data_IF_330176186008
#
_entry.id   IF_330176186008
#
_cell.length_a   1.000
_cell.length_b   1.000
_cell.length_c   1.000
_cell.angle_alpha   90.00
_cell.angle_beta   90.00
_cell.angle_gamma   90.00
#
_symmetry.space_group_name_H-M   'P 1'
#
loop_
_entity.id
_entity.type
_entity.pdbx_description
1 polymer ?
#
# COMPACT_ATOMS: atom_id res chain seq x y z
N UNK A 1 7.63 -21.93 -4.26
CA UNK A 1 7.05 -20.73 -4.43
C UNK A 1 7.71 -19.65 -4.06
N UNK A 2 7.36 -18.38 -4.89
CA UNK A 2 7.99 -17.13 -5.18
C UNK A 2 7.52 -16.34 -3.76
N UNK A 3 8.74 -15.75 -3.06
CA UNK A 3 8.31 -15.22 -1.89
C UNK A 3 8.49 -13.65 -2.13
N UNK A 4 8.16 -12.83 -1.83
CA UNK A 4 8.48 -11.48 -1.59
C UNK A 4 7.82 -10.37 -0.32
N UNK A 5 8.90 -9.44 0.03
CA UNK A 5 9.02 -8.60 1.04
C UNK A 5 8.41 -7.20 0.95
N UNK A 6 7.43 -7.34 1.13
CA UNK A 6 6.46 -5.63 0.78
C UNK A 6 6.33 -4.59 1.72
N UNK A 7 7.07 -3.54 1.53
CA UNK A 7 6.77 -2.26 2.33
C UNK A 7 5.77 -1.27 2.06
N UNK A 8 4.70 -1.52 3.65
CA UNK A 8 3.41 -0.56 3.44
C UNK A 8 3.13 0.16 3.96
N UNK A 9 3.48 1.60 3.69
CA UNK A 9 3.50 2.93 4.50
C UNK A 9 1.26 2.79 4.38
N UNK A 10 1.28 3.25 5.98
CA UNK A 10 -0.14 3.54 6.62
C UNK A 10 -0.13 5.08 6.22
N UNK A 11 -0.13 5.98 4.94
CA UNK A 11 -0.20 7.27 5.46
C UNK A 11 -1.58 8.26 5.83
N UNK A 12 -0.98 8.91 6.64
CA UNK A 12 -2.32 10.01 7.44
C UNK A 12 -1.32 11.44 7.06
N UNK A 13 -2.75 12.24 7.15
CA UNK A 13 -2.46 13.59 6.89
C UNK A 13 -3.57 14.49 7.86
N UNK A 14 -3.80 15.18 8.86
CA UNK A 14 -5.16 15.56 9.05
C UNK A 14 -5.68 14.21 9.93
N UNK A 15 -5.59 13.76 10.21
CA UNK A 15 -6.66 12.25 10.67
C UNK A 15 -7.66 11.97 9.31
N UNK A 16 -6.47 12.16 7.94
CA UNK A 16 -7.45 11.71 7.07
C UNK A 16 -6.16 10.10 6.62
N UNK A 17 -6.82 9.40 6.39
CA UNK A 17 -5.70 7.98 5.61
C UNK A 17 -5.71 7.59 4.16
N UNK A 18 -4.67 7.81 3.77
CA UNK A 18 -4.81 7.59 2.12
C UNK A 18 -4.95 6.03 1.34
N UNK A 19 -5.39 6.02 0.74
CA UNK A 19 -6.46 4.70 -0.10
C UNK A 19 -6.27 5.00 -1.51
N UNK A 20 -5.64 3.74 -2.15
CA UNK A 20 -5.61 3.79 -3.24
C UNK A 20 -6.35 2.52 -3.99
N UNK A 21 -6.86 3.02 -5.26
CA UNK A 21 -7.48 1.87 -5.90
C UNK A 21 -6.71 1.02 -6.66
N UNK A 22 -6.56 0.05 -6.80
CA UNK A 22 -5.79 -1.00 -7.60
C UNK A 22 -6.37 -0.84 -9.54
N UNK A 23 -5.22 -0.85 -9.94
CA UNK A 23 -6.02 -0.97 -11.56
C UNK A 23 -6.40 -2.38 -11.98
N UNK A 24 -7.19 -2.49 -12.67
CA UNK A 24 -8.25 -3.43 -12.98
C UNK A 24 -7.76 -4.56 -13.83
N UNK A 25 -6.73 -4.64 -13.76
CA UNK A 25 -5.51 -5.61 -14.83
C UNK A 25 -4.52 -6.03 -14.57
N UNK A 26 -4.10 -5.55 -13.17
CA UNK A 26 -2.65 -6.06 -12.57
C UNK A 26 -2.72 -5.94 -10.88
N UNK A 27 -1.89 -6.76 -10.38
CA UNK A 27 -1.23 -6.74 -9.19
C UNK A 27 -2.01 -7.75 -8.43
N UNK A 28 -1.99 -7.77 -7.18
CA UNK A 28 -2.80 -8.66 -5.95
C UNK A 28 -4.16 -8.41 -5.95
N UNK A 29 -4.79 -7.99 -5.92
CA UNK A 29 -6.10 -7.33 -5.57
C UNK A 29 -6.48 -5.92 -6.35
N UNK A 30 -7.03 -7.07 -7.91
CA UNK A 30 -6.92 -6.18 -9.07
C UNK A 30 -8.71 -5.05 -8.69
N UNK A 31 -8.56 -3.67 -8.64
CA UNK A 31 -9.42 -2.94 -8.84
C UNK A 31 -10.19 -3.18 -7.24
N UNK A 32 -9.47 -3.10 -6.35
CA UNK A 32 -9.65 -2.91 -4.92
C UNK A 32 -9.13 -1.98 -4.60
N UNK A 33 -9.48 -1.30 -3.20
CA UNK A 33 -8.46 -0.29 -2.60
C UNK A 33 -7.93 -0.57 -1.54
N UNK A 34 -6.76 -0.25 -1.39
CA UNK A 34 -5.84 -0.93 -0.79
C UNK A 34 -5.04 -0.11 -0.29
N UNK A 35 -3.69 -0.09 0.43
CA UNK A 35 -2.77 0.59 1.19
C UNK A 35 -1.76 1.22 -0.25
N UNK A 36 -0.75 1.76 -0.24
CA UNK A 36 0.62 1.82 -1.47
C UNK A 36 1.31 1.14 -0.88
N UNK A 37 2.84 0.90 -1.55
CA UNK A 37 3.53 -0.37 -1.19
C UNK A 37 3.85 -1.05 -2.54
N UNK A 38 5.17 -1.70 -1.94
CA UNK A 38 5.75 -2.70 -3.68
C UNK A 38 7.49 -3.54 -2.51
N UNK A 39 7.58 -4.53 -3.38
CA UNK A 39 8.47 -4.90 -2.91
C UNK A 39 9.58 -4.60 -2.60
N UNK A 40 11.05 -4.79 -1.99
CA UNK A 40 12.13 -4.56 -1.06
C UNK A 40 12.80 -5.36 -2.09
N UNK A 41 13.45 -4.56 -3.05
CA UNK A 41 15.10 -5.25 -4.24
C UNK A 41 15.99 -5.71 -3.45
N UNK A 42 16.66 -6.91 -4.16
CA UNK A 42 17.87 -6.93 -3.81
C UNK A 42 18.97 -5.78 -3.53
N UNK A 43 19.54 -5.73 -2.31
CA UNK A 43 20.70 -4.48 -1.66
C UNK A 43 19.85 -3.65 -1.38
N UNK A 44 18.68 -3.24 -1.53
CA UNK A 44 17.74 -2.35 -0.34
C UNK A 44 17.81 -2.24 0.30
N UNK A 45 17.88 -1.32 1.38
CA UNK A 45 17.75 -1.32 2.64
C UNK A 45 15.45 -1.09 2.93
N UNK A 46 14.98 -1.30 4.06
CA UNK A 46 13.55 -1.41 3.98
C UNK A 46 12.87 0.18 3.61
N UNK A 47 13.91 1.41 4.42
CA UNK A 47 13.15 2.59 4.75
C UNK A 47 13.70 3.03 3.23
N UNK A 48 14.72 2.72 2.20
CA UNK A 48 14.89 3.40 0.64
C UNK A 48 13.72 2.73 -0.27
N UNK A 49 13.50 1.26 0.35
CA UNK A 49 12.62 0.60 -0.49
C UNK A 49 11.24 1.01 -0.41
N UNK A 50 10.69 1.65 0.94
CA UNK A 50 9.78 2.45 1.41
C UNK A 50 9.35 4.26 0.95
N UNK A 51 10.49 4.26 0.75
CA UNK A 51 10.64 5.76 0.21
C UNK A 51 10.68 5.90 -1.67
N UNK A 52 11.39 4.77 -1.97
CA UNK A 52 11.52 4.73 -3.68
C UNK A 52 9.89 4.39 -3.89
N UNK A 53 8.89 3.42 -3.26
CA UNK A 53 7.70 3.08 -3.74
C UNK A 53 7.01 4.31 -3.78
N UNK A 54 7.28 5.12 -2.60
CA UNK A 54 6.02 6.24 -2.21
C UNK A 54 6.74 6.91 -3.45
N UNK A 55 7.63 7.37 -4.06
CA UNK A 55 7.77 8.20 -4.76
C UNK A 55 7.27 7.89 -6.57
N UNK A 56 7.73 6.90 -6.58
CA UNK A 56 7.38 5.63 -7.50
C UNK A 56 5.75 5.64 -7.78
N UNK A 57 4.97 5.13 -6.75
CA UNK A 57 3.69 5.19 -7.04
C UNK A 57 2.55 6.76 -6.66
N UNK A 58 3.34 7.38 -5.81
CA UNK A 58 2.28 8.16 -4.86
C UNK A 58 3.21 9.86 -5.97
N UNK A 59 4.06 9.70 -6.25
CA UNK A 59 4.28 10.99 -6.75
C UNK A 59 5.45 11.19 -5.60
N UNK A 60 6.65 12.35 -6.15
CA UNK A 60 7.77 13.30 -5.22
C UNK A 60 7.58 14.10 -4.69
N UNK A 61 5.96 14.64 -4.93
CA UNK A 61 5.70 16.07 -4.02
C UNK A 61 5.47 15.41 -2.48
N UNK A 62 5.00 14.27 -2.25
CA UNK A 62 4.17 13.52 -1.35
C UNK A 62 5.90 13.60 -0.11
N UNK A 63 5.22 14.48 0.95
CA UNK A 63 6.32 14.42 1.49
C UNK A 63 5.87 13.71 3.08
N UNK A 64 6.84 12.63 3.32
CA UNK A 64 6.74 12.12 4.79
C UNK A 64 7.52 12.71 6.13
N UNK A 65 6.78 13.42 6.76
CA UNK A 65 7.44 13.81 7.89
C UNK A 65 7.65 12.71 9.01
N UNK A 66 7.19 11.66 9.21
CA UNK A 66 7.67 10.48 9.87
C UNK A 66 7.24 8.95 9.39
N UNK A 67 8.03 8.18 9.39
CA UNK A 67 8.12 6.80 9.19
C UNK A 67 8.65 5.94 10.58
N UNK A 68 7.48 5.28 10.97
CA UNK A 68 7.52 4.82 12.23
C UNK A 68 7.30 3.07 12.11
N UNK A 69 8.07 1.88 12.29
CA UNK A 69 7.79 0.81 11.92
C UNK A 69 6.78 0.23 13.15
N UNK A 70 5.82 -0.55 12.45
CA UNK A 70 4.60 -0.93 13.45
C UNK A 70 4.50 -2.33 13.50
N UNK A 71 3.94 -3.06 12.82
CA UNK A 71 4.00 -4.62 12.41
C UNK A 71 4.29 -5.06 11.41
N UNK A 72 4.04 -6.52 11.23
CA UNK A 72 3.87 -7.45 10.10
C UNK A 72 3.10 -8.02 9.93
N UNK A 73 2.87 -8.73 8.49
CA UNK A 73 1.97 -9.80 8.52
C UNK A 73 1.72 -10.37 7.05
N UNK A 74 1.46 -11.57 6.81
CA UNK A 74 1.98 -12.60 5.77
C UNK A 74 0.96 -12.78 5.23
N UNK A 75 0.87 -13.52 3.73
CA UNK A 75 -0.44 -13.80 3.15
C UNK A 75 0.07 -14.79 2.02
N UNK A 76 -0.67 -15.39 1.32
CA UNK A 76 -0.58 -16.20 0.29
C UNK A 76 -1.59 -15.96 -0.79
N UNK A 77 -0.86 -15.17 -1.66
CA UNK A 77 -1.87 -14.26 -3.19
C UNK A 77 -1.37 -14.76 -4.72
N UNK A 78 -2.94 -14.93 -5.26
CA UNK A 78 -2.29 -14.88 -6.60
C UNK A 78 -2.09 -13.63 -6.90
N UNK A 79 -0.99 -13.54 -7.87
CA UNK A 79 -1.09 -11.95 -8.44
C UNK A 79 -1.02 -12.11 -10.10
N UNK A 80 -1.61 -11.44 -10.08
CA UNK A 80 -1.91 -10.90 -11.94
C UNK A 80 -1.10 -9.76 -12.33
N UNK A 81 -0.34 -10.55 -13.66
CA UNK A 81 0.76 -9.82 -14.39
C UNK A 81 -0.19 -8.63 -15.10
N UNK A 82 0.23 -7.98 -15.95
CA UNK A 82 0.16 -6.90 -17.00
C UNK A 82 -0.25 -8.06 -18.46
N UNK A 83 -0.09 -9.10 -18.96
CA UNK A 83 -0.04 -10.10 -19.78
C UNK A 83 -1.14 -11.23 -19.19
N UNK A 84 -2.20 -10.76 -18.21
CA UNK A 84 -3.09 -11.62 -18.02
C UNK A 84 -2.42 -13.27 -16.95
N UNK A 85 -0.91 -13.45 -17.00
CA UNK A 85 -0.62 -14.38 -16.16
C UNK A 85 -0.17 -14.66 -14.76
N UNK A 86 -0.90 -15.56 -14.41
CA UNK A 86 -1.22 -15.30 -12.61
C UNK A 86 0.31 -16.18 -11.87
N UNK A 87 0.72 -15.89 -11.21
CA UNK A 87 1.48 -16.89 -9.88
C UNK A 87 1.10 -16.60 -8.74
N UNK A 88 0.87 -17.87 -7.98
CA UNK A 88 1.23 -17.81 -5.85
C UNK A 88 2.43 -17.16 -5.86
N UNK A 89 2.22 -16.31 -4.94
CA UNK A 89 3.35 -15.52 -3.99
C UNK A 89 2.82 -15.63 -2.89
N UNK A 90 4.20 -15.56 -1.87
CA UNK A 90 4.46 -15.39 -0.57
C UNK A 90 4.46 -14.21 -0.37
N UNK A 91 3.80 -13.11 0.46
CA UNK A 91 3.66 -11.91 0.59
C UNK A 91 4.17 -11.83 2.10
N UNK A 92 4.97 -10.98 2.39
CA UNK A 92 5.43 -10.68 3.85
C UNK A 92 4.89 -9.28 3.36
N UNK A 93 4.30 -8.87 4.45
CA UNK A 93 4.07 -6.88 4.62
C UNK A 93 4.76 -6.48 5.94
N UNK A 94 5.73 -5.74 5.78
CA UNK A 94 6.08 -4.87 6.39
C UNK A 94 5.41 -3.81 6.89
N UNK A 95 5.01 -3.28 8.18
CA UNK A 95 3.46 -2.26 8.05
C UNK A 95 4.29 -0.54 8.52
N UNK A 96 4.21 0.73 8.33
CA UNK A 96 4.90 1.57 8.73
C UNK A 96 3.60 2.43 8.93
N UNK A 97 3.69 3.03 9.79
CA UNK A 97 3.05 4.26 10.47
C UNK A 97 3.70 5.91 9.89
N UNK A 98 3.08 6.39 8.82
CA UNK A 98 3.83 6.95 7.87
C UNK A 98 2.91 8.43 8.41
N UNK A 99 3.50 10.14 8.40
CA UNK A 99 2.48 10.82 8.69
C UNK A 99 2.93 11.77 7.56
N UNK A 100 2.56 12.43 6.87
CA UNK A 100 2.44 13.52 5.52
C UNK A 100 2.65 14.96 5.81
N UNK A 101 3.34 15.44 5.50
CA UNK A 101 3.33 17.27 5.24
C UNK A 101 2.49 17.78 4.78
N UNK A 102 2.12 17.31 3.94
CA UNK A 102 0.67 17.20 2.76
C UNK A 102 0.21 16.69 2.05
N UNK A 103 -0.91 16.52 1.24
CA UNK A 103 -1.83 15.38 0.26
C UNK A 103 -1.42 15.38 -1.27
N UNK A 104 -0.22 15.69 -1.61
CA UNK A 104 0.14 15.88 -2.88
C UNK A 104 0.34 14.72 -3.35
N UNK A 105 -0.82 13.87 -4.24
CA UNK A 105 -0.19 12.74 -4.88
C UNK A 105 -0.69 12.85 -6.08
N UNK A 106 0.29 12.00 -6.87
CA UNK A 106 0.23 11.64 -8.24
C UNK A 106 0.59 10.16 -8.52
N UNK A 107 -0.61 9.59 -8.83
CA UNK A 107 -0.54 8.32 -8.93
C UNK A 107 -0.18 7.69 -9.84
N UNK A 108 0.91 6.39 -10.57
CA UNK A 108 0.73 6.05 -11.40
C UNK A 108 0.48 4.32 -12.01
N UNK A 109 0.62 3.89 -13.03
CA UNK A 109 -0.23 2.95 -13.49
C UNK A 109 -0.66 1.78 -12.27
N UNK A 110 -0.56 1.84 -11.95
CA UNK A 110 -0.31 0.56 -10.30
C UNK A 110 -2.01 1.21 -10.26
N UNK A 111 -2.68 2.41 -10.14
CA UNK A 111 -3.44 2.83 -9.48
C UNK A 111 -4.51 3.40 -10.38
N UNK A 112 -5.94 3.41 -10.17
CA UNK A 112 -6.81 4.23 -11.09
C UNK A 112 -7.61 5.39 -10.09
N UNK A 113 -7.40 5.21 -9.11
CA UNK A 113 -8.23 6.66 -8.44
C UNK A 113 -7.03 6.31 -6.64
N UNK A 114 -7.26 7.23 -6.10
CA UNK A 114 -7.08 7.82 -4.60
C UNK A 114 -7.55 8.52 -3.52
N UNK A 115 -7.69 8.56 -2.56
CA UNK A 115 -8.02 9.02 -1.81
C UNK A 115 -8.10 9.69 -0.28
N UNK A 116 -7.83 10.55 0.28
CA UNK A 116 -7.93 10.95 1.35
C UNK A 116 -9.22 10.47 2.84
N UNK A 117 -9.17 9.83 3.53
CA UNK A 117 -10.16 8.84 4.19
C UNK A 117 -10.19 9.41 5.50
N UNK A 118 -11.31 9.83 5.96
CA UNK A 118 -11.81 9.94 7.00
C UNK A 118 -12.12 8.36 7.94
N UNK A 119 -11.35 8.31 9.33
CA UNK A 119 -11.67 6.61 9.93
C UNK A 119 -13.27 6.58 9.68
N UNK A 120 -14.15 7.27 10.14
CA UNK A 120 -15.54 6.74 10.17
C UNK A 120 -16.02 6.44 8.54
N UNK A 121 -15.44 6.84 7.31
CA UNK A 121 -15.68 6.33 6.00
C UNK A 121 -14.90 5.18 5.82
N UNK A 122 -13.83 4.77 6.05
CA UNK A 122 -13.64 3.45 5.77
C UNK A 122 -14.08 1.85 5.24
N UNK A 123 -14.93 1.92 5.99
CA UNK A 123 -16.02 1.21 5.85
C UNK A 123 -16.59 1.20 4.49
N UNK A 124 -16.81 1.99 4.03
CA UNK A 124 -17.23 1.89 2.52
C UNK A 124 -16.74 1.78 1.23
N UNK A 125 -15.47 1.79 1.98
CA UNK A 125 -14.56 1.10 0.33
C UNK A 125 -14.57 -0.30 0.31
N UNK A 126 -14.56 -0.59 -0.67
CA UNK A 126 -13.83 -1.83 -1.22
C UNK A 126 -12.78 -2.60 -0.91
N UNK A 127 -11.68 -2.76 0.47
CA UNK A 127 -10.87 -2.43 0.83
C UNK A 127 -10.53 -4.17 0.54
N UNK A 128 -9.00 -4.49 -0.04
CA UNK A 128 -8.44 -5.88 0.26
C UNK A 128 -8.38 -6.74 1.40
N UNK A 129 -8.09 -7.69 1.41
CA UNK A 129 -8.22 -8.63 2.68
C UNK A 129 -7.15 -8.28 3.38
N UNK A 130 -5.80 -7.80 2.56
CA UNK A 130 -5.08 -7.49 3.52
C UNK A 130 -5.04 -6.22 4.30
N UNK A 131 -5.59 -5.01 3.41
CA UNK A 131 -5.75 -3.82 3.80
C UNK A 131 -6.42 -3.70 5.27
N UNK A 132 -8.25 -4.66 5.16
CA UNK A 132 -8.26 -4.68 5.75
C UNK A 132 -8.52 -5.34 7.23
N UNK A 133 -7.27 -6.51 7.10
CA UNK A 133 -6.29 -6.78 7.85
C UNK A 133 -5.84 -5.94 9.02
N UNK A 134 -4.82 -4.78 8.15
CA UNK A 134 -4.02 -4.23 8.93
C UNK A 134 -5.38 -2.57 9.32
N UNK A 135 -5.94 -2.39 9.00
CA UNK A 135 -6.70 -1.07 9.00
C UNK A 135 -7.69 -1.70 10.65
N UNK A 136 -8.17 -3.11 10.81
CA UNK A 136 -9.10 -3.95 11.76
C UNK A 136 -7.57 -3.83 13.17
N UNK A 137 -6.39 -4.28 12.81
CA UNK A 137 -5.57 -4.19 13.63
C UNK A 137 -5.13 -2.57 14.35
N UNK A 138 -5.01 -1.97 13.28
CA UNK A 138 -5.03 -0.29 14.16
C UNK A 138 -5.78 -0.14 14.64
N UNK A 139 -7.36 -0.65 15.13
CA UNK A 139 -8.70 0.17 15.43
C UNK A 139 -9.35 0.92 14.74
N UNK A 140 -9.53 1.25 13.36
CA UNK A 140 -10.04 1.72 12.66
C UNK A 140 -10.97 0.87 12.08
N UNK A 141 -11.35 0.25 11.78
CA UNK A 141 -12.38 -1.15 11.31
C UNK A 141 -12.74 -1.95 12.60
#
# INVERSE_FOLDING_TARGET
>A
MRQRTIVCPLIQHEGHYLLCKMADDRGVFPGQWALSGGGVEPGERIEEALRREVREELGEALQLESITPWTFSDDIRVKTFADGHQEEIYMIYLIFDCISANRDVTINEEFQEYAWVKPQDLPLYDLNVATRKTLTLKGLL
#
